data_IF_066473574903
#
_entry.id   IF_066473574903
#
_cell.length_a   1.000
_cell.length_b   1.000
_cell.length_c   1.000
_cell.angle_alpha   90.00
_cell.angle_beta   90.00
_cell.angle_gamma   90.00
#
_symmetry.space_group_name_H-M   'P 1'
#
loop_
_entity.id
_entity.type
_entity.pdbx_description
1 polymer ?
#
# COMPACT_ATOMS: atom_id res chain seq x y z
N UNK A 1 19.26 14.97 0.31
CA UNK A 1 19.65 14.74 -0.65
C UNK A 1 20.67 16.26 -1.23
N UNK A 2 21.43 17.01 -0.66
CA UNK A 2 22.05 18.06 -1.05
C UNK A 2 23.72 17.74 -1.37
N UNK A 3 24.09 17.15 -2.63
CA UNK A 3 25.40 16.90 -3.15
C UNK A 3 25.70 16.43 -4.28
N UNK A 4 24.74 15.98 -5.17
CA UNK A 4 25.09 15.41 -6.03
C UNK A 4 25.40 16.18 -7.45
N UNK A 5 26.22 15.74 -8.22
CA UNK A 5 26.64 16.65 -9.65
C UNK A 5 25.59 17.14 -10.26
N UNK A 6 25.80 17.71 -10.98
CA UNK A 6 24.56 18.74 -11.66
C UNK A 6 24.06 17.68 -12.98
N UNK A 7 25.23 17.10 -13.58
CA UNK A 7 25.28 16.09 -14.59
C UNK A 7 24.54 14.88 -13.75
N UNK A 8 24.78 14.37 -12.99
CA UNK A 8 24.08 13.00 -12.43
C UNK A 8 22.58 13.09 -11.67
N UNK A 9 22.30 14.86 -11.65
CA UNK A 9 21.14 14.83 -11.36
C UNK A 9 20.27 15.01 -12.37
N UNK A 10 20.86 15.33 -13.30
CA UNK A 10 20.12 15.50 -14.46
C UNK A 10 19.64 14.17 -15.14
N UNK A 11 21.11 13.43 -15.52
CA UNK A 11 20.43 11.96 -15.57
C UNK A 11 19.56 10.97 -14.99
N UNK A 12 19.59 11.48 -13.52
CA UNK A 12 18.32 10.71 -12.27
C UNK A 12 17.15 11.21 -12.96
N UNK A 13 16.81 12.28 -12.90
CA UNK A 13 15.97 12.73 -13.35
C UNK A 13 15.30 12.21 -14.78
N UNK A 14 16.24 11.88 -15.94
CA UNK A 14 15.72 11.27 -16.80
C UNK A 14 15.55 9.92 -16.87
N UNK A 15 16.76 9.35 -16.36
CA UNK A 15 15.95 7.92 -15.84
C UNK A 15 14.50 7.96 -14.90
N UNK A 16 14.39 8.57 -13.89
CA UNK A 16 13.17 8.33 -13.12
C UNK A 16 12.27 8.60 -14.26
N UNK A 17 12.34 9.67 -14.96
CA UNK A 17 11.13 9.84 -16.07
C UNK A 17 10.57 8.75 -17.42
N UNK A 18 11.69 8.57 -17.55
CA UNK A 18 12.07 7.52 -18.38
C UNK A 18 10.80 6.29 -17.93
N UNK A 19 11.33 5.72 -16.94
CA UNK A 19 10.49 4.85 -16.22
C UNK A 19 9.78 5.09 -14.95
N UNK A 20 8.63 6.42 -15.45
CA UNK A 20 7.51 6.16 -14.59
C UNK A 20 6.59 5.01 -14.52
N UNK A 21 6.62 4.80 -15.13
CA UNK A 21 5.61 3.02 -15.39
C UNK A 21 6.18 1.87 -14.23
N UNK A 22 7.17 2.32 -14.22
CA UNK A 22 7.91 1.40 -13.12
C UNK A 22 7.34 1.46 -11.81
N UNK A 23 6.76 2.71 -11.27
CA UNK A 23 6.77 3.06 -10.27
C UNK A 23 5.19 2.79 -9.82
N UNK A 24 4.73 2.38 -9.01
CA UNK A 24 3.11 2.69 -8.61
C UNK A 24 2.95 4.06 -7.90
N UNK A 25 2.18 4.62 -8.85
CA UNK A 25 2.07 6.20 -7.73
C UNK A 25 0.78 5.77 -6.83
N UNK A 26 -0.59 5.32 -7.99
CA UNK A 26 -1.72 4.61 -7.22
C UNK A 26 -1.73 3.26 -6.69
N UNK A 27 -2.76 2.68 -5.81
CA UNK A 27 -2.83 1.82 -5.01
C UNK A 27 -3.38 0.92 -6.37
N UNK A 28 -3.92 1.16 -7.34
CA UNK A 28 -4.90 0.67 -8.60
C UNK A 28 -3.45 0.35 -9.68
N UNK A 29 -2.44 0.92 -9.57
CA UNK A 29 -1.41 0.37 -10.89
C UNK A 29 -0.46 -0.94 -9.51
N UNK A 30 -0.65 -1.11 -8.49
CA UNK A 30 -0.42 -2.28 -7.52
C UNK A 30 -1.10 -3.27 -7.65
N UNK A 31 -1.66 -4.20 -9.06
CA UNK A 31 -2.22 -5.47 -9.14
C UNK A 31 -1.65 -6.54 -8.06
N UNK A 32 -2.42 -6.67 -7.22
CA UNK A 32 -2.22 -7.77 -6.01
C UNK A 32 -1.46 -9.03 -6.34
N UNK A 33 -0.75 -10.20 -5.52
CA UNK A 33 -0.38 -11.19 -6.38
C UNK A 33 -1.77 -11.64 -6.34
N UNK A 34 -1.65 -12.53 -7.12
CA UNK A 34 -3.10 -13.75 -7.65
C UNK A 34 -2.99 -14.91 -6.27
N UNK A 35 -3.70 -15.05 -5.22
CA UNK A 35 -3.90 -15.74 -4.53
C UNK A 35 -3.58 -16.96 -4.97
N UNK A 36 -3.50 -17.54 -6.42
CA UNK A 36 -3.53 -18.96 -6.46
C UNK A 36 -1.75 -19.22 -6.87
N UNK A 37 -1.35 -18.02 -6.87
CA UNK A 37 0.29 -17.77 -7.26
C UNK A 37 0.93 -17.81 -5.82
N UNK A 38 -0.03 -16.83 -4.75
CA UNK A 38 0.65 -17.15 -3.62
C UNK A 38 -0.01 -16.56 -2.47
N UNK A 39 -0.62 -17.50 -1.46
CA UNK A 39 -1.32 -16.83 -0.24
C UNK A 39 -0.95 -17.60 1.07
N UNK A 40 -0.73 -16.64 2.13
CA UNK A 40 0.29 -17.24 3.21
C UNK A 40 -1.45 -17.80 3.87
N UNK A 41 -1.39 -19.05 4.75
CA UNK A 41 -2.20 -19.50 5.27
C UNK A 41 -2.27 -19.23 6.54
N UNK A 42 -2.57 -19.07 7.81
CA UNK A 42 -2.05 -18.30 8.92
C UNK A 42 -2.57 -19.84 9.86
N UNK A 43 -1.00 -20.28 10.80
CA UNK A 43 -1.42 -21.48 11.40
C UNK A 43 -2.40 -20.86 12.82
N UNK A 44 -3.64 -21.06 12.67
CA UNK A 44 -4.53 -21.42 13.56
C UNK A 44 -4.83 -22.27 14.97
N UNK A 45 -4.74 -22.37 16.05
CA UNK A 45 -5.37 -23.06 16.60
C UNK A 45 -6.87 -23.37 16.00
N UNK A 46 -7.40 -24.32 15.75
CA UNK A 46 -8.93 -24.59 15.58
C UNK A 46 -9.81 -24.65 16.37
N UNK A 47 -9.14 -24.78 17.83
CA UNK A 47 -10.52 -24.78 19.41
C UNK A 47 -9.87 -23.01 19.79
N UNK A 48 -9.17 -22.18 18.96
CA UNK A 48 -9.32 -20.74 19.41
C UNK A 48 -10.21 -19.99 18.82
N UNK A 49 -10.98 -19.13 19.88
CA UNK A 49 -12.14 -18.52 19.55
C UNK A 49 -12.13 -17.13 19.26
N UNK A 50 -13.05 -16.58 17.82
CA UNK A 50 -12.72 -15.33 17.58
C UNK A 50 -12.43 -14.28 18.72
N UNK A 51 -12.08 -13.59 18.55
CA UNK A 51 -11.96 -12.04 19.93
C UNK A 51 -12.09 -10.89 18.75
N UNK A 52 -13.13 -10.41 19.78
CA UNK A 52 -13.76 -8.95 18.77
C UNK A 52 -13.22 -7.80 19.74
N UNK A 53 -11.80 -7.00 19.46
CA UNK A 53 -11.24 -5.87 19.64
C UNK A 53 -12.40 -5.07 19.70
N UNK A 54 -11.96 -3.95 20.47
CA UNK A 54 -12.70 -2.79 20.77
C UNK A 54 -12.50 -1.14 19.95
N UNK A 55 -12.51 -1.04 19.16
CA UNK A 55 -12.34 -0.11 18.09
C UNK A 55 -11.61 1.32 18.83
N UNK A 56 -10.42 1.20 18.88
CA UNK A 56 -9.57 2.45 19.28
C UNK A 56 -9.86 4.06 19.05
N UNK A 57 -10.02 4.53 19.71
CA UNK A 57 -10.32 6.15 19.39
C UNK A 57 -8.94 6.85 18.92
N UNK A 58 -9.14 7.39 17.54
CA UNK A 58 -8.70 8.50 16.40
C UNK A 58 -8.83 9.62 16.83
N UNK A 59 -7.89 10.57 16.54
CA UNK A 59 -7.93 12.01 16.21
C UNK A 59 -8.66 11.76 14.93
N UNK A 60 -9.38 13.18 14.92
CA UNK A 60 -10.07 13.20 13.79
C UNK A 60 -9.25 13.59 12.63
N UNK A 61 -8.20 13.92 12.22
CA UNK A 61 -7.37 14.00 11.40
C UNK A 61 -6.66 12.36 10.99
N UNK A 62 -7.10 11.64 12.15
CA UNK A 62 -6.42 9.85 11.87
C UNK A 62 -7.45 9.31 11.13
N UNK A 63 -8.41 9.56 11.85
CA UNK A 63 -9.59 9.20 10.75
C UNK A 63 -10.24 9.61 9.21
N UNK A 64 -9.78 10.76 8.61
CA UNK A 64 -10.23 10.84 8.34
C UNK A 64 -8.98 10.57 6.92
N UNK A 65 -7.89 10.36 7.32
CA UNK A 65 -6.84 9.74 6.77
C UNK A 65 -6.83 8.49 6.36
N UNK A 66 -7.32 7.73 7.23
CA UNK A 66 -7.98 6.20 7.54
C UNK A 66 -8.63 5.96 6.82
N UNK A 67 -10.24 6.73 6.08
CA UNK A 67 -11.45 6.39 5.43
C UNK A 67 -10.53 7.20 4.30
N UNK A 68 -9.77 7.89 4.04
CA UNK A 68 -9.36 8.11 2.37
C UNK A 68 -8.88 6.69 2.18
N UNK A 69 -7.88 6.21 2.98
CA UNK A 69 -6.37 4.98 2.72
C UNK A 69 -7.34 3.56 2.77
N UNK A 70 -8.68 3.63 3.21
CA UNK A 70 -9.79 2.57 2.80
C UNK A 70 -10.39 2.53 1.22
N UNK A 71 -10.86 4.04 1.14
CA UNK A 71 -10.97 3.89 -0.38
C UNK A 71 -10.07 3.43 -1.05
N UNK A 72 -9.33 4.00 -1.14
CA UNK A 72 -7.96 4.06 -2.06
C UNK A 72 -7.60 2.46 -2.02
N UNK A 73 -8.12 1.75 -1.04
CA UNK A 73 -7.57 0.41 -1.05
C UNK A 73 -8.65 -0.87 -1.37
N UNK A 74 -10.02 -0.39 -1.15
CA UNK A 74 -10.98 -0.84 -1.43
C UNK A 74 -11.29 -0.55 -3.75
N UNK A 75 -10.53 0.72 -3.37
CA UNK A 75 -10.55 0.80 -5.36
C UNK A 75 -9.53 -0.20 -6.19
N UNK A 76 -8.68 -0.46 -5.28
CA UNK A 76 -7.79 -1.37 -5.79
C UNK A 76 -8.14 -2.54 -5.91
N UNK A 77 -9.08 -3.21 -5.45
CA UNK A 77 -8.90 -4.55 -4.54
C UNK A 77 -8.33 -5.33 -3.86
N UNK A 78 -7.73 -4.73 -2.53
CA UNK A 78 -6.98 -5.04 -1.86
C UNK A 78 -7.65 -5.43 -0.89
N UNK A 79 -8.45 -4.79 -0.42
CA UNK A 79 -9.53 -5.29 0.83
C UNK A 79 -10.69 -5.60 0.56
N UNK A 80 -11.63 -6.06 1.06
CA UNK A 80 -13.13 -6.08 0.88
C UNK A 80 -13.75 -6.06 2.17
N UNK A 81 -15.02 -5.62 1.84
CA UNK A 81 -16.05 -5.38 2.81
C UNK A 81 -16.86 -6.51 3.59
#
# INVERSE_FOLDING_TARGET
>A
GTGLPELARKQLKSCLRENTDLFAWHATEMPGLDPNVACHQLTIDPSASAVVQRRRRQSPEKAEAAEKAVKDLLEANFISE
#
